data_IF_593678494984
#
_entry.id   IF_593678494984
#
_cell.length_a   1.000
_cell.length_b   1.000
_cell.length_c   1.000
_cell.angle_alpha   90.00
_cell.angle_beta   90.00
_cell.angle_gamma   90.00
#
_symmetry.space_group_name_H-M   'P 1'
#
loop_
_entity.id
_entity.type
_entity.pdbx_description
1 polymer ?
#
# COMPACT_ATOMS: atom_id res chain seq x y z
N UNK A 1 -2.01 6.49 -2.05
CA UNK A 1 -2.80 5.39 -2.91
C UNK A 1 -1.78 5.46 -4.57
N UNK A 2 -1.53 4.06 -4.90
CA UNK A 2 -0.99 3.97 -6.10
C UNK A 2 -2.26 3.58 -7.13
N UNK A 3 -2.48 3.71 -8.52
CA UNK A 3 -3.55 2.91 -8.99
C UNK A 3 -2.44 2.41 -10.49
N UNK A 4 -3.26 1.20 -10.74
CA UNK A 4 -2.20 0.93 -11.74
C UNK A 4 -3.42 1.45 -13.31
N UNK A 5 -2.75 1.45 -14.46
CA UNK A 5 -3.57 2.38 -16.14
C UNK A 5 -4.32 3.09 -15.64
N UNK A 6 -5.23 3.59 -14.13
CA UNK A 6 -6.25 4.38 -14.38
C UNK A 6 -6.84 4.97 -12.98
N UNK A 7 -7.29 5.41 -12.69
CA UNK A 7 -8.33 6.19 -11.48
C UNK A 7 -9.29 5.51 -11.23
N UNK A 8 -9.79 4.03 -11.25
CA UNK A 8 -10.90 3.18 -10.92
C UNK A 8 -11.23 1.74 -10.49
N UNK A 9 -9.38 1.38 -9.79
CA UNK A 9 -9.72 0.53 -8.80
C UNK A 9 -10.57 0.71 -7.95
N UNK A 10 -10.21 1.62 -7.15
CA UNK A 10 -10.35 1.97 -6.22
C UNK A 10 -11.96 2.97 -6.44
N UNK A 11 -13.07 2.43 -7.18
CA UNK A 11 -13.91 3.59 -7.71
C UNK A 11 -14.04 4.92 -6.75
N UNK A 12 -14.11 4.78 -5.37
CA UNK A 12 -14.47 5.54 -4.83
C UNK A 12 -13.89 6.62 -3.81
N UNK A 13 -12.26 6.53 -4.05
CA UNK A 13 -11.35 7.06 -3.20
C UNK A 13 -10.02 7.37 -4.83
N UNK A 14 -9.46 8.67 -5.04
CA UNK A 14 -9.39 9.14 -6.06
C UNK A 14 -7.51 8.43 -5.83
N UNK A 15 -7.13 7.85 -6.90
CA UNK A 15 -5.77 7.58 -6.26
C UNK A 15 -4.40 8.93 -6.56
N UNK A 16 -3.84 9.29 -5.91
CA UNK A 16 -2.30 9.74 -5.81
C UNK A 16 -2.08 10.08 -6.90
N UNK A 17 -1.34 8.87 -7.24
CA UNK A 17 -0.74 8.66 -8.69
C UNK A 17 -1.08 7.27 -9.35
N UNK A 18 -1.50 7.45 -10.94
CA UNK A 18 -1.49 6.45 -12.01
C UNK A 18 -0.17 5.87 -12.38
N UNK A 19 -0.27 4.52 -12.44
CA UNK A 19 1.07 3.89 -12.80
C UNK A 19 0.95 2.85 -13.99
N UNK A 20 1.94 2.79 -14.72
CA UNK A 20 1.69 1.44 -15.65
C UNK A 20 2.84 0.34 -15.97
N UNK A 21 2.31 -0.84 -16.40
CA UNK A 21 3.22 -2.00 -16.32
C UNK A 21 2.51 -2.50 -15.09
N UNK A 22 3.59 -3.32 -14.27
CA UNK A 22 3.23 -4.29 -13.21
C UNK A 22 4.40 -4.30 -11.64
N UNK A 23 3.58 -4.15 -10.92
CA UNK A 23 4.57 -4.13 -9.78
C UNK A 23 4.40 -5.66 -8.86
N UNK A 24 5.77 -6.14 -9.16
CA UNK A 24 6.22 -7.51 -8.61
C UNK A 24 5.22 -8.06 -7.29
N UNK A 25 4.18 -8.80 -6.87
CA UNK A 25 3.83 -9.24 -5.77
C UNK A 25 4.80 -10.44 -5.23
N UNK A 26 5.70 -10.37 -5.66
CA UNK A 26 7.28 -11.17 -4.85
C UNK A 26 7.94 -10.20 -4.17
N UNK A 27 8.58 -8.89 -4.60
CA UNK A 27 9.26 -7.73 -3.99
C UNK A 27 9.81 -6.71 -5.06
N UNK A 28 9.40 -5.45 -4.37
CA UNK A 28 10.19 -4.58 -5.63
C UNK A 28 10.31 -3.13 -4.23
N UNK A 29 11.43 -2.67 -4.99
CA UNK A 29 11.89 -0.94 -4.11
C UNK A 29 10.67 0.04 -4.47
N UNK A 30 10.01 0.49 -3.66
CA UNK A 30 9.85 1.96 -4.04
C UNK A 30 10.38 3.23 -3.45
N UNK A 31 10.31 4.09 -4.01
CA UNK A 31 11.01 5.09 -3.25
C UNK A 31 10.21 6.34 -3.36
N UNK A 32 9.49 6.57 -2.08
CA UNK A 32 8.93 8.30 -1.95
C UNK A 32 10.06 9.32 -2.37
N UNK A 33 10.04 10.45 -2.99
CA UNK A 33 10.62 11.44 -3.18
C UNK A 33 9.96 12.46 -3.41
N UNK A 34 10.70 13.50 -3.06
CA UNK A 34 10.06 15.11 -3.71
C UNK A 34 10.29 15.86 -4.29
N UNK A 35 9.81 16.99 -4.73
CA UNK A 35 9.80 17.24 -5.80
C UNK A 35 11.37 17.88 -6.65
N UNK A 36 12.11 17.73 -5.56
CA UNK A 36 13.35 18.27 -5.94
C UNK A 36 14.85 16.92 -5.84
N UNK A 37 13.89 15.87 -6.08
CA UNK A 37 14.36 14.09 -6.08
C UNK A 37 14.96 13.61 -4.80
N UNK A 38 14.77 14.61 -3.54
CA UNK A 38 15.56 13.99 -2.46
C UNK A 38 14.39 12.88 -2.27
N UNK A 39 14.97 11.93 -1.33
CA UNK A 39 14.44 10.77 -0.67
C UNK A 39 13.82 11.12 0.58
N UNK A 40 12.61 11.09 0.92
CA UNK A 40 11.51 11.09 1.60
C UNK A 40 11.84 9.60 2.34
N UNK A 41 10.99 8.80 1.34
CA UNK A 41 11.02 6.73 2.35
C UNK A 41 11.19 6.34 1.24
N UNK A 42 11.70 5.20 1.87
CA UNK A 42 11.69 3.99 0.93
C UNK A 42 11.49 2.57 1.59
N UNK A 43 10.62 2.08 0.62
CA UNK A 43 10.72 0.42 1.07
C UNK A 43 11.31 -0.41 0.42
N UNK A 44 11.56 -1.67 1.13
CA UNK A 44 12.29 -1.92 0.81
C UNK A 44 11.58 -4.22 0.60
N UNK A 45 11.98 -4.96 0.80
CA UNK A 45 11.29 -6.38 1.18
C UNK A 45 12.43 -7.59 2.12
N UNK A 46 11.59 -8.20 2.30
CA UNK A 46 12.71 -9.51 3.13
C UNK A 46 12.67 -10.39 2.01
N UNK A 47 13.31 -12.10 2.50
CA UNK A 47 13.18 -12.95 1.60
C UNK A 47 11.81 -13.53 1.12
N UNK A 48 10.65 -13.17 2.25
CA UNK A 48 9.41 -13.46 1.71
C UNK A 48 8.65 -12.48 1.21
N UNK A 49 8.82 -11.66 0.59
CA UNK A 49 8.76 -10.41 -0.11
C UNK A 49 8.24 -9.02 0.82
N UNK A 50 7.21 -8.55 0.61
CA UNK A 50 6.92 -7.21 1.44
C UNK A 50 6.50 -7.51 2.77
N UNK A 51 6.59 -6.53 2.81
CA UNK A 51 6.86 -6.41 4.94
C UNK A 51 5.64 -6.60 5.28
N UNK A 52 4.40 -6.33 4.68
CA UNK A 52 3.37 -7.13 5.20
C UNK A 52 2.35 -7.06 4.31
N UNK A 53 0.80 -6.82 4.10
CA UNK A 53 -0.11 -7.15 3.22
C UNK A 53 -0.29 -9.13 2.72
N UNK A 54 -1.53 -9.42 2.33
CA UNK A 54 -1.88 -10.66 1.68
C UNK A 54 -2.34 -11.19 0.84
N UNK A 55 -1.65 -11.70 -0.42
CA UNK A 55 -2.56 -11.88 -1.57
C UNK A 55 -3.49 -12.64 -1.67
N UNK A 56 -3.47 -13.55 -0.90
CA UNK A 56 -4.92 -14.82 -0.66
C UNK A 56 -6.13 -13.87 0.22
N UNK A 57 -5.62 -13.18 0.69
CA UNK A 57 -7.21 -12.28 1.27
C UNK A 57 -7.63 -11.30 0.86
N UNK A 58 -6.35 -10.45 0.18
CA UNK A 58 -6.43 -9.34 -0.37
C UNK A 58 -6.30 -8.15 0.17
N UNK A 59 -5.42 -8.44 1.29
CA UNK A 59 -5.14 -6.93 2.51
C UNK A 59 -3.94 -6.47 2.00
N UNK A 60 -4.42 -5.10 2.29
CA UNK A 60 -3.14 -4.34 1.92
C UNK A 60 -1.68 -3.91 2.70
N UNK A 61 -0.72 -4.17 2.71
CA UNK A 61 -0.11 -3.87 3.46
C UNK A 61 0.09 -2.41 3.78
N UNK A 62 0.45 -1.98 4.80
CA UNK A 62 -0.31 -0.73 5.73
C UNK A 62 0.83 -0.46 6.94
N UNK A 63 1.47 1.13 6.92
CA UNK A 63 2.20 1.64 7.48
C UNK A 63 1.80 1.50 9.24
N UNK A 64 2.44 1.31 10.19
CA UNK A 64 2.00 0.98 11.64
C UNK A 64 2.88 2.11 12.56
N UNK A 65 4.25 2.36 12.17
CA UNK A 65 4.51 3.77 12.92
C UNK A 65 5.54 4.29 11.70
N UNK A 66 6.15 5.75 12.09
CA UNK A 66 7.08 6.88 11.35
C UNK A 66 7.96 6.14 11.29
N UNK A 67 8.28 5.06 11.52
CA UNK A 67 10.39 4.31 11.44
C UNK A 67 10.39 4.39 10.28
N UNK A 68 11.73 3.91 9.57
CA UNK A 68 11.99 3.83 8.32
C UNK A 68 11.33 2.91 7.63
N UNK A 69 10.67 3.41 6.55
CA UNK A 69 10.05 2.49 5.42
C UNK A 69 11.00 1.03 5.08
N UNK A 70 12.34 0.89 5.31
CA UNK A 70 13.16 0.00 5.28
C UNK A 70 12.78 -1.81 6.23
N UNK A 71 12.52 -0.95 7.23
CA UNK A 71 12.25 -1.72 8.22
C UNK A 71 10.83 -2.28 8.31
N UNK A 72 11.00 -3.80 8.52
CA UNK A 72 9.71 -4.69 8.61
C UNK A 72 8.95 -3.92 9.65
N UNK A 73 9.14 -3.75 10.78
CA UNK A 73 8.54 -3.53 11.69
C UNK A 73 8.05 -2.12 11.65
N UNK A 74 7.91 -1.25 10.40
CA UNK A 74 7.17 -0.72 10.47
C UNK A 74 6.12 -0.37 9.28
N UNK A 75 5.75 -1.97 9.00
CA UNK A 75 4.71 -2.57 8.37
C UNK A 75 3.46 -3.09 8.94
N UNK A 76 2.32 -3.55 8.42
CA UNK A 76 1.70 -4.51 9.00
C UNK A 76 0.72 -4.73 7.64
N UNK A 77 -0.33 -5.97 7.63
CA UNK A 77 -0.74 -6.00 6.83
C UNK A 77 -2.90 -5.91 7.94
N UNK A 78 -3.61 -5.19 6.76
CA UNK A 78 -4.89 -4.54 7.29
C UNK A 78 -5.63 -5.48 7.85
N UNK A 79 -6.09 -5.43 8.84
CA UNK A 79 -6.75 -5.84 10.12
C UNK A 79 -7.84 -6.81 9.45
N UNK A 80 -8.64 -6.51 8.50
CA UNK A 80 -9.73 -7.36 7.66
C UNK A 80 -10.98 -6.53 8.11
N UNK A 81 -11.04 -5.78 9.15
CA UNK A 81 -12.06 -5.24 9.86
C UNK A 81 -12.07 -3.35 9.27
N UNK A 82 -11.41 -2.72 9.46
CA UNK A 82 -11.16 -1.25 9.37
C UNK A 82 -10.84 -1.04 8.04
N UNK A 83 -11.92 -1.00 7.02
CA UNK A 83 -11.57 -0.69 5.89
C UNK A 83 -12.22 0.77 5.08
N UNK A 84 -11.73 0.88 3.98
CA UNK A 84 -11.63 2.24 3.45
C UNK A 84 -12.09 1.98 1.57
N UNK A 85 -12.81 2.32 0.85
CA UNK A 85 -12.91 2.52 -0.52
C UNK A 85 -13.92 1.13 -0.64
N UNK A 86 -14.06 0.90 -1.98
CA UNK A 86 -14.43 -0.21 -3.04
C UNK A 86 -13.81 -0.57 -4.11
N UNK A 87 -13.68 -1.64 -4.34
CA UNK A 87 -13.26 -2.36 -5.71
C UNK A 87 -14.34 -1.44 -6.70
N UNK A 88 -13.89 -1.47 -7.99
CA UNK A 88 -14.16 -1.46 -9.64
C UNK A 88 -15.87 -1.95 -9.14
N UNK A 89 -16.52 -3.58 -8.32
CA UNK A 89 -17.56 -3.96 -8.46
C UNK A 89 -18.35 -3.22 -7.32
N UNK A 90 -17.75 -2.79 -7.02
CA UNK A 90 -18.62 -2.00 -5.54
C UNK A 90 -18.32 -2.57 -4.23
N UNK A 91 -17.42 -3.52 -4.00
CA UNK A 91 -17.18 -4.47 -2.86
C UNK A 91 -16.05 -3.65 -1.85
N UNK A 92 -16.28 -4.28 -0.74
CA UNK A 92 -15.50 -3.46 0.11
C UNK A 92 -14.04 -4.06 0.16
N UNK A 93 -12.63 -3.02 0.37
CA UNK A 93 -11.15 -3.67 -0.27
C UNK A 93 -10.87 -3.93 1.47
N UNK A 94 -10.15 -4.75 1.41
CA UNK A 94 -9.10 -5.00 2.86
C UNK A 94 -8.10 -3.90 2.73
N UNK A 95 -8.14 -3.04 3.04
CA UNK A 95 -6.96 -1.73 2.90
C UNK A 95 -7.74 -0.43 2.97
N UNK A 96 -6.95 0.53 3.82
CA UNK A 96 -7.33 1.87 4.29
C UNK A 96 -7.09 2.73 3.30
N UNK A 97 -7.10 3.05 2.29
CA UNK A 97 -6.34 4.38 1.55
C UNK A 97 -6.97 5.61 1.90
N UNK A 98 -6.29 6.46 1.75
CA UNK A 98 -6.83 8.08 2.12
C UNK A 98 -7.17 7.79 3.58
N UNK A 99 -7.28 6.92 4.47
CA UNK A 99 -7.52 6.71 5.78
C UNK A 99 -6.52 6.74 6.69
N UNK A 100 -6.63 6.87 8.31
CA UNK A 100 -5.49 6.16 9.12
C UNK A 100 -5.95 4.67 8.49
N UNK A 101 -4.95 3.70 8.78
CA UNK A 101 -4.27 2.49 9.07
C UNK A 101 -4.88 1.83 10.13
N UNK A 102 -5.06 0.23 9.79
CA UNK A 102 -5.72 -0.11 10.72
C UNK A 102 -4.90 -0.80 11.89
N UNK A 103 -3.58 -1.10 11.75
CA UNK A 103 -2.51 -1.35 12.61
C UNK A 103 -1.66 -0.72 12.83
N UNK A 104 -1.74 -0.50 14.00
CA UNK A 104 -0.75 0.59 15.66
C UNK A 104 0.11 -0.99 16.24
N UNK A 105 1.56 0.04 16.56
CA UNK A 105 2.31 -0.88 17.25
C UNK A 105 2.53 0.11 18.42
#
# INVERSE_FOLDING_TARGET
MLERTDDTSVYDVSANQTYTGALSDSCEILELRDNNGVLIDKVTCGDNGWYGGNKDSRSTMERVNTGSGESQNSWGTNDGVTKNGLDASGSAINGTPGKTNSVNN
#
